data_IF_113521530878
#
_entry.id   IF_113521530878
#
_cell.length_a   1.000
_cell.length_b   1.000
_cell.length_c   1.000
_cell.angle_alpha   90.00
_cell.angle_beta   90.00
_cell.angle_gamma   90.00
#
_symmetry.space_group_name_H-M   'P 1'
#
loop_
_entity.id
_entity.type
_entity.pdbx_description
1 polymer ?
#
# COMPACT_ATOMS: atom_id res chain seq x y z
N UNK A 1 -9.53 1.05 -16.75
CA UNK A 1 -10.63 1.42 -16.34
C UNK A 1 -11.76 1.09 -16.46
N UNK A 2 -12.69 -0.25 -16.40
CA UNK A 2 -13.73 -0.29 -17.10
C UNK A 2 -14.67 0.44 -16.87
N UNK A 3 -14.84 0.88 -16.29
CA UNK A 3 -16.26 1.29 -15.47
C UNK A 3 -15.94 2.92 -14.52
N UNK A 4 -14.88 3.63 -15.17
CA UNK A 4 -15.02 5.06 -14.55
C UNK A 4 -15.14 4.76 -13.61
N UNK A 5 -14.78 4.05 -12.47
CA UNK A 5 -14.67 3.86 -11.24
C UNK A 5 -13.28 5.08 -10.64
N UNK A 6 -13.32 6.11 -9.88
CA UNK A 6 -12.10 6.66 -9.49
C UNK A 6 -11.39 5.97 -8.25
N UNK A 7 -10.34 6.39 -8.46
CA UNK A 7 -9.11 5.82 -8.02
C UNK A 7 -8.35 6.97 -6.92
N UNK A 8 -7.44 6.42 -6.45
CA UNK A 8 -6.42 7.03 -5.71
C UNK A 8 -5.43 7.21 -6.66
N UNK A 9 -5.32 9.02 -7.14
CA UNK A 9 -4.14 9.37 -8.24
C UNK A 9 -2.50 8.75 -7.82
N UNK A 10 -2.37 8.15 -6.74
CA UNK A 10 -1.04 7.80 -6.16
C UNK A 10 -0.98 6.63 -6.51
N UNK A 11 -1.53 5.98 -7.41
CA UNK A 11 -1.64 4.53 -7.82
C UNK A 11 -0.75 5.07 -9.27
N UNK A 12 -1.17 6.37 -10.17
CA UNK A 12 -0.32 6.27 -11.22
C UNK A 12 1.42 6.83 -10.79
N UNK A 13 1.73 6.91 -9.07
CA UNK A 13 2.77 7.40 -9.11
C UNK A 13 3.60 5.82 -8.66
N UNK A 14 3.23 4.88 -8.75
CA UNK A 14 3.91 3.47 -8.47
C UNK A 14 3.35 3.51 -7.15
N UNK A 15 2.42 3.94 -6.72
CA UNK A 15 1.76 3.52 -4.88
C UNK A 15 0.86 2.12 -5.15
N UNK A 16 1.29 0.69 -5.61
CA UNK A 16 0.14 -0.15 -5.18
C UNK A 16 -0.28 -0.30 -3.98
N UNK A 17 0.53 -0.19 -3.25
CA UNK A 17 -0.55 -0.50 -1.93
C UNK A 17 -0.82 0.63 -1.07
N UNK A 18 -1.25 1.76 -0.68
CA UNK A 18 -1.58 2.63 0.23
C UNK A 18 -2.30 2.66 1.38
N UNK A 19 -1.10 3.02 2.15
CA UNK A 19 -1.74 3.68 3.63
C UNK A 19 -1.07 4.44 4.74
N UNK A 20 -0.95 4.95 5.65
CA UNK A 20 -0.72 6.04 6.36
C UNK A 20 1.00 6.86 5.46
N UNK A 21 1.37 8.30 5.63
CA UNK A 21 2.05 8.79 4.70
C UNK A 21 3.15 8.09 5.25
N UNK A 22 4.00 7.70 6.04
CA UNK A 22 4.92 7.60 7.38
C UNK A 22 5.63 6.15 6.66
N UNK A 23 4.70 5.35 6.33
CA UNK A 23 4.87 3.54 6.41
C UNK A 23 4.35 2.97 4.76
N UNK A 24 4.03 4.52 3.70
CA UNK A 24 3.97 3.53 2.55
C UNK A 24 4.84 4.48 1.64
N UNK A 25 5.79 3.78 0.32
CA UNK A 25 6.06 4.60 -0.62
C UNK A 25 5.78 3.65 -1.95
N UNK A 26 6.35 4.45 -3.03
CA UNK A 26 6.05 3.79 -4.42
C UNK A 26 6.98 2.39 -4.46
N UNK A 27 6.19 1.06 -5.57
CA UNK A 27 7.26 0.26 -5.78
C UNK A 27 7.39 -0.01 -7.07
N UNK A 28 9.10 -0.26 -6.96
CA UNK A 28 9.40 -0.66 -8.46
C UNK A 28 8.84 -1.59 -9.69
N UNK A 29 9.71 -2.22 -10.58
CA UNK A 29 9.21 -3.32 -11.51
C UNK A 29 9.33 -4.75 -10.68
N UNK A 30 8.15 -5.30 -10.62
CA UNK A 30 8.65 -6.58 -9.93
C UNK A 30 8.55 -7.04 -8.91
N UNK A 31 8.55 -5.77 -7.68
CA UNK A 31 8.77 -5.91 -6.79
C UNK A 31 7.05 -6.38 -5.88
N UNK A 32 6.86 -7.18 -5.19
CA UNK A 32 5.67 -7.65 -4.60
C UNK A 32 4.55 -6.47 -4.49
N UNK A 33 3.58 -6.27 -4.35
CA UNK A 33 2.67 -5.68 -4.51
C UNK A 33 2.36 -4.49 -2.89
N UNK A 34 2.57 -5.86 -2.05
CA UNK A 34 2.71 -4.49 -0.88
C UNK A 34 4.24 -4.27 0.16
N UNK A 35 5.17 -4.65 -0.79
CA UNK A 35 6.76 -3.90 -1.02
C UNK A 35 6.61 -2.46 -0.26
N UNK A 36 5.86 -1.86 -0.90
CA UNK A 36 6.19 -0.47 -0.44
C UNK A 36 5.23 -0.34 1.29
N UNK A 37 4.77 -1.35 1.90
CA UNK A 37 3.98 -0.90 3.22
C UNK A 37 4.91 -0.77 4.16
N UNK A 38 5.12 -0.99 5.43
CA UNK A 38 5.54 -0.59 6.23
C UNK A 38 7.76 -0.62 6.26
N UNK A 39 7.62 0.45 5.28
CA UNK A 39 8.72 1.31 4.74
C UNK A 39 9.33 1.33 6.22
N UNK A 40 10.57 0.90 6.47
CA UNK A 40 11.29 1.23 7.63
C UNK A 40 11.30 1.41 8.98
N UNK A 41 9.73 -0.17 8.84
CA UNK A 41 9.29 -0.34 10.05
C UNK A 41 9.62 -2.51 10.05
N UNK A 42 9.57 -3.09 11.04
CA UNK A 42 9.56 -4.45 11.11
C UNK A 42 7.95 -5.12 11.16
N UNK A 43 6.99 -3.95 11.23
CA UNK A 43 5.59 -4.64 10.91
C UNK A 43 5.59 -5.19 9.38
N UNK A 44 4.55 -6.20 9.33
CA UNK A 44 3.94 -7.04 8.64
C UNK A 44 2.90 -6.87 8.06
N UNK A 45 1.72 -6.46 9.65
CA UNK A 45 0.76 -6.32 9.09
C UNK A 45 -0.35 -5.09 10.06
N UNK A 46 -1.24 -4.47 9.84
CA UNK A 46 -2.00 -3.62 10.60
C UNK A 46 -3.28 -4.11 11.51
N UNK A 47 -2.93 -3.10 12.76
CA UNK A 47 -3.70 -3.65 13.77
C UNK A 47 -5.17 -3.99 13.03
N UNK A 48 -5.54 -3.58 12.40
CA UNK A 48 -6.87 -3.60 11.72
C UNK A 48 -7.27 -5.35 11.46
N UNK A 49 -6.21 -6.21 11.01
CA UNK A 49 -5.76 -7.20 10.74
C UNK A 49 -5.56 -8.33 11.52
N UNK A 50 -6.19 -7.88 13.19
CA UNK A 50 -5.51 -8.74 14.09
C UNK A 50 -7.06 -9.57 14.28
N UNK A 51 -7.20 -10.70 14.83
CA UNK A 51 -8.24 -11.30 15.30
C UNK A 51 -8.23 -10.04 16.59
N UNK A 52 -9.39 -9.03 16.66
CA UNK A 52 -9.58 -8.41 17.91
C UNK A 52 -9.50 -9.20 19.55
N UNK A 53 -9.97 -8.57 20.67
CA UNK A 53 -10.58 -9.35 21.61
C UNK A 53 -11.51 -10.26 20.94
#
# INVERSE_FOLDING_TARGET
>A
MRHDVPYNPLHDQGYVSIGCAPCTRAIGFGEDERAGRWSGSAKTECGLHTRGP
#
